data_IF_956184485218
#
_entry.id   IF_956184485218
#
_cell.length_a   1.000
_cell.length_b   1.000
_cell.length_c   1.000
_cell.angle_alpha   90.00
_cell.angle_beta   90.00
_cell.angle_gamma   90.00
#
_symmetry.space_group_name_H-M   'P 1'
#
loop_
_entity.id
_entity.type
_entity.pdbx_description
1 polymer ?
#
# COMPACT_ATOMS: atom_id res chain seq x y z
N UNK A 1 -5.71 50.75 11.14
CA UNK A 1 -5.96 49.67 10.34
C UNK A 1 -4.53 48.46 10.48
N UNK A 2 -4.64 47.40 10.79
CA UNK A 2 -3.94 46.56 11.60
C UNK A 2 -3.98 45.77 10.40
N UNK A 3 -2.86 45.14 9.45
CA UNK A 3 -3.53 43.42 8.84
C UNK A 3 -1.86 42.55 9.02
N UNK A 4 -2.39 41.63 10.40
CA UNK A 4 -1.79 40.40 10.83
C UNK A 4 -1.82 39.16 9.64
N UNK A 5 -0.55 38.65 9.92
CA UNK A 5 -0.69 37.00 9.46
C UNK A 5 0.83 36.82 10.26
N UNK A 6 0.95 37.04 11.23
CA UNK A 6 1.51 35.86 12.45
C UNK A 6 0.62 34.36 12.35
N UNK A 7 1.34 33.47 11.46
CA UNK A 7 1.14 32.34 11.78
C UNK A 7 0.95 31.32 12.66
N UNK A 8 -0.02 30.99 13.60
CA UNK A 8 -0.40 30.80 14.98
C UNK A 8 -0.18 29.26 14.95
N UNK A 9 0.96 29.08 14.91
CA UNK A 9 1.97 27.69 15.34
C UNK A 9 0.99 27.66 16.28
N UNK A 10 0.43 25.75 16.67
CA UNK A 10 0.43 25.45 18.13
C UNK A 10 1.24 26.10 19.04
N UNK A 11 0.86 26.25 20.00
CA UNK A 11 1.70 26.91 21.33
C UNK A 11 1.29 25.76 22.02
N UNK A 12 2.22 24.54 22.37
CA UNK A 12 2.17 23.40 23.62
C UNK A 12 2.06 23.82 24.66
N UNK A 13 0.85 23.90 25.88
CA UNK A 13 1.22 24.15 26.87
C UNK A 13 2.08 24.14 27.94
N UNK A 14 3.23 23.04 27.65
CA UNK A 14 3.79 22.80 28.16
C UNK A 14 5.31 22.85 27.30
N UNK A 15 6.28 23.96 28.03
CA UNK A 15 7.14 23.96 27.07
C UNK A 15 8.18 23.27 27.36
N UNK A 16 9.09 22.12 27.02
CA UNK A 16 10.01 21.42 27.46
C UNK A 16 10.82 22.63 28.74
N UNK A 17 11.30 21.79 29.17
CA UNK A 17 12.48 22.68 29.91
C UNK A 17 13.74 22.32 29.15
N UNK A 18 14.30 22.32 28.67
CA UNK A 18 15.35 22.37 28.48
C UNK A 18 16.85 23.04 29.00
N UNK A 19 17.93 22.40 29.92
CA UNK A 19 18.67 22.97 30.50
C UNK A 19 19.37 23.54 30.08
N UNK A 20 19.35 23.94 28.50
CA UNK A 20 20.52 24.88 27.84
C UNK A 20 19.71 25.84 26.97
N UNK A 21 20.53 27.08 26.93
CA UNK A 21 20.04 28.12 25.53
C UNK A 21 19.94 27.04 24.17
N UNK A 22 19.14 26.70 23.52
CA UNK A 22 19.13 26.54 21.96
C UNK A 22 19.58 27.26 21.76
N UNK A 23 20.71 26.38 21.00
CA UNK A 23 21.79 27.13 20.01
C UNK A 23 21.30 26.41 18.46
N UNK A 24 21.04 27.11 17.43
CA UNK A 24 20.86 26.99 16.49
C UNK A 24 21.87 25.96 15.80
N UNK A 25 21.61 24.81 15.05
CA UNK A 25 22.67 23.95 14.75
C UNK A 25 23.72 24.48 13.78
N UNK A 26 24.82 24.20 13.95
CA UNK A 26 25.58 25.21 12.65
C UNK A 26 25.64 24.83 11.42
N UNK A 27 25.20 24.19 10.82
CA UNK A 27 25.01 23.32 10.00
C UNK A 27 23.59 22.39 9.70
N UNK A 28 22.71 22.87 9.27
CA UNK A 28 21.38 21.74 8.61
C UNK A 28 21.69 20.97 7.36
N UNK A 29 21.49 19.57 7.99
CA UNK A 29 22.15 18.69 6.38
C UNK A 29 20.58 18.15 6.13
N UNK A 30 19.83 18.43 4.68
CA UNK A 30 19.24 17.35 4.51
C UNK A 30 19.12 16.18 4.70
N UNK A 31 18.46 15.16 5.40
CA UNK A 31 18.58 13.63 5.33
C UNK A 31 18.43 12.92 3.91
N UNK A 32 18.90 12.41 3.27
CA UNK A 32 19.26 11.52 2.10
C UNK A 32 17.40 10.63 1.89
N UNK A 33 16.75 11.03 1.18
CA UNK A 33 15.90 10.36 1.03
C UNK A 33 16.22 9.24 -0.14
N UNK A 34 16.82 9.24 -1.18
CA UNK A 34 17.57 8.47 -1.83
C UNK A 34 18.15 7.16 -1.60
N UNK A 35 17.84 6.23 -1.86
CA UNK A 35 18.72 5.11 -1.23
C UNK A 35 20.36 5.23 -2.48
N UNK A 36 21.83 4.83 -2.16
CA UNK A 36 22.16 4.54 -2.82
C UNK A 36 22.73 3.86 -3.17
N UNK A 37 22.41 2.76 -3.37
CA UNK A 37 22.29 1.58 -3.69
C UNK A 37 22.39 1.28 -5.36
N UNK A 38 23.75 0.19 -5.94
CA UNK A 38 23.40 -0.58 -6.67
C UNK A 38 22.48 -0.96 -7.38
N UNK A 39 22.43 -1.48 -8.64
CA UNK A 39 21.12 -2.35 -8.99
C UNK A 39 21.22 -3.67 -8.55
N UNK A 40 22.08 -4.06 -8.43
CA UNK A 40 22.05 -6.07 -7.94
C UNK A 40 22.18 -5.25 -6.16
N UNK A 41 22.48 -4.31 -5.95
CA UNK A 41 22.25 -4.38 -4.24
C UNK A 41 20.56 -4.32 -3.82
N UNK A 42 20.28 -3.36 -5.06
CA UNK A 42 18.43 -2.39 -5.22
C UNK A 42 17.72 -4.31 -5.35
N UNK A 43 18.12 -4.78 -6.00
CA UNK A 43 17.36 -5.97 -6.72
C UNK A 43 16.89 -6.95 -5.25
N UNK A 44 18.27 -7.18 -4.21
CA UNK A 44 18.78 -8.13 -3.35
C UNK A 44 17.40 -7.35 -2.17
N UNK A 45 17.40 -6.32 -2.03
CA UNK A 45 16.69 -5.37 -1.20
C UNK A 45 15.13 -5.56 -1.82
N UNK A 46 15.03 -5.23 -2.73
CA UNK A 46 13.12 -5.92 -3.28
C UNK A 46 13.39 -7.23 -2.95
N UNK A 47 13.63 -8.29 -3.56
CA UNK A 47 13.37 -9.79 -3.42
C UNK A 47 13.69 -10.24 -2.24
N UNK A 48 14.59 -9.64 -0.90
CA UNK A 48 14.62 -9.79 0.49
C UNK A 48 13.28 -9.30 1.31
N UNK A 49 12.47 -7.93 0.76
CA UNK A 49 11.28 -7.24 1.10
C UNK A 49 9.98 -8.20 0.90
N UNK A 50 10.20 -8.32 -0.32
CA UNK A 50 8.86 -9.03 -0.71
C UNK A 50 8.85 -10.66 -0.25
N UNK A 51 9.61 -11.57 -0.04
CA UNK A 51 10.09 -13.03 0.28
C UNK A 51 9.63 -12.69 1.62
N UNK A 52 10.08 -11.69 2.58
CA UNK A 52 9.67 -11.42 3.98
C UNK A 52 7.92 -10.91 4.38
N UNK A 53 7.76 -10.31 3.07
CA UNK A 53 6.36 -9.74 3.21
C UNK A 53 5.13 -10.88 2.89
N UNK A 54 5.90 -11.66 1.99
CA UNK A 54 5.33 -12.56 1.16
C UNK A 54 4.89 -13.78 2.20
N UNK A 55 6.15 -14.01 3.14
CA UNK A 55 5.55 -15.50 4.87
C UNK A 55 4.52 -14.49 5.61
N UNK A 56 5.26 -12.87 5.84
CA UNK A 56 4.26 -12.60 7.02
C UNK A 56 2.59 -12.29 6.71
N UNK A 57 2.56 -12.56 5.47
CA UNK A 57 1.00 -11.81 4.94
C UNK A 57 0.19 -13.59 5.25
N UNK A 58 0.97 -14.69 5.54
CA UNK A 58 -0.14 -15.76 5.11
C UNK A 58 -1.26 -15.57 6.82
N UNK A 59 -0.16 -15.47 8.45
CA UNK A 59 -1.01 -14.93 9.13
C UNK A 59 -1.47 -13.67 9.24
N UNK A 60 -1.04 -13.28 8.93
CA UNK A 60 -1.94 -11.56 9.04
C UNK A 60 -3.63 -11.68 8.49
N UNK A 61 -3.81 -12.29 6.96
CA UNK A 61 -4.80 -12.40 6.30
C UNK A 61 -5.89 -13.40 7.49
N UNK A 62 -5.07 -14.42 8.35
CA UNK A 62 -6.03 -15.03 9.37
C UNK A 62 -6.13 -14.67 10.45
N UNK A 63 -5.49 -13.43 10.84
CA UNK A 63 -6.08 -12.54 12.10
C UNK A 63 -7.48 -11.96 11.98
N UNK A 64 -8.05 -12.24 11.16
CA UNK A 64 -9.76 -12.25 10.79
C UNK A 64 -10.28 -13.24 11.50
N UNK A 65 -9.41 -13.90 11.78
CA UNK A 65 -10.37 -15.16 12.52
C UNK A 65 -10.59 -15.01 14.41
N UNK A 66 -9.86 -14.43 14.42
CA UNK A 66 -10.17 -13.73 15.74
C UNK A 66 -10.70 -12.31 15.94
N UNK A 67 -11.35 -11.86 15.35
CA UNK A 67 -12.72 -10.70 15.29
C UNK A 67 -13.55 -10.53 15.80
N UNK A 68 -13.84 -11.83 16.40
CA UNK A 68 -14.47 -11.93 17.61
C UNK A 68 -14.22 -11.08 18.87
N UNK A 69 -12.89 -11.27 19.17
CA UNK A 69 -12.58 -10.32 20.07
C UNK A 69 -12.43 -9.22 20.67
N UNK A 70 -12.44 -8.68 18.94
CA UNK A 70 -13.40 -7.04 18.77
C UNK A 70 -15.14 -7.40 19.33
N UNK A 71 -14.91 -6.00 20.49
CA UNK A 71 -16.51 -6.12 20.62
C UNK A 71 -17.48 -5.77 19.97
N UNK A 72 -17.44 -6.52 18.22
CA UNK A 72 -18.50 -6.14 17.12
C UNK A 72 -20.09 -6.78 17.50
N UNK A 73 -21.00 -5.77 17.15
CA UNK A 73 -22.49 -5.76 17.62
C UNK A 73 -22.58 -7.30 16.79
N UNK A 74 -23.28 -8.71 17.71
CA UNK A 74 -23.99 -9.62 17.03
C UNK A 74 -22.97 -10.84 17.53
N UNK A 75 -21.68 -10.97 17.13
CA UNK A 75 -20.87 -11.85 17.75
C UNK A 75 -20.27 -11.99 18.98
N UNK A 76 -19.77 -10.64 19.46
CA UNK A 76 -19.42 -10.78 20.78
C UNK A 76 -20.69 -11.22 21.88
N UNK A 77 -21.98 -10.39 21.71
CA UNK A 77 -23.13 -11.51 22.38
C UNK A 77 -23.20 -12.81 22.53
N UNK A 78 -22.64 -13.32 21.74
CA UNK A 78 -23.20 -15.12 21.76
C UNK A 78 -22.10 -15.75 21.95
N UNK A 79 -20.99 -15.15 22.51
CA UNK A 79 -19.68 -15.59 23.35
C UNK A 79 -19.27 -14.95 24.66
N UNK A 80 -20.03 -15.86 25.77
CA UNK A 80 -19.66 -15.15 27.12
C UNK A 80 -18.45 -14.86 27.50
N UNK A 81 -18.42 -13.82 28.42
CA UNK A 81 -17.00 -13.56 28.96
C UNK A 81 -15.99 -14.34 29.44
N UNK A 82 -16.79 -15.67 29.47
CA UNK A 82 -15.96 -16.71 30.58
C UNK A 82 -15.40 -17.50 29.44
N UNK A 83 -16.19 -17.58 28.00
CA UNK A 83 -15.68 -18.34 27.20
C UNK A 83 -14.41 -18.17 26.27
N UNK A 84 -14.84 -16.84 25.98
CA UNK A 84 -13.88 -16.10 25.46
C UNK A 84 -11.96 -16.63 25.07
N UNK A 85 -11.46 -16.68 26.32
CA UNK A 85 -10.28 -17.31 26.57
C UNK A 85 -10.19 -18.52 26.14
N UNK A 86 -10.97 -19.73 25.99
CA UNK A 86 -11.13 -21.06 25.57
C UNK A 86 -11.67 -20.71 24.37
N UNK A 87 -12.28 -20.21 23.62
CA UNK A 87 -12.30 -20.30 22.32
C UNK A 87 -11.15 -19.47 21.33
N UNK A 88 -10.61 -18.06 22.32
CA UNK A 88 -9.27 -17.53 21.28
C UNK A 88 -8.19 -18.45 21.44
N UNK A 89 -7.77 -19.53 22.50
CA UNK A 89 -7.11 -20.51 22.07
C UNK A 89 -7.42 -22.14 20.92
N UNK A 90 -8.61 -22.02 21.01
CA UNK A 90 -9.47 -23.02 20.33
C UNK A 90 -8.96 -22.70 18.65
N UNK A 91 -9.40 -21.25 18.20
CA UNK A 91 -8.76 -20.42 17.21
C UNK A 91 -7.43 -20.63 17.28
N UNK A 92 -6.77 -20.45 17.86
CA UNK A 92 -5.19 -20.06 17.84
C UNK A 92 -4.82 -21.46 17.54
N UNK A 93 -5.08 -22.80 17.69
CA UNK A 93 -4.40 -23.67 17.70
C UNK A 93 -5.04 -25.06 16.09
N UNK A 94 -6.45 -24.42 16.16
CA UNK A 94 -7.10 -24.90 14.88
C UNK A 94 -7.31 -24.08 13.74
N UNK A 95 -6.74 -22.99 13.31
CA UNK A 95 -6.07 -22.03 12.18
C UNK A 95 -4.88 -22.40 11.12
N UNK A 96 -5.04 -23.15 10.41
CA UNK A 96 -3.86 -23.42 9.98
C UNK A 96 -3.25 -22.01 9.02
N UNK A 97 -2.12 -21.40 9.62
CA UNK A 97 -1.36 -20.13 9.70
C UNK A 97 -1.21 -20.05 8.30
N UNK A 98 -0.50 -21.05 7.89
CA UNK A 98 -0.02 -21.01 6.56
C UNK A 98 -0.68 -21.39 5.21
N UNK A 99 -2.17 -21.75 5.54
CA UNK A 99 -3.20 -22.09 4.28
C UNK A 99 -2.86 -21.00 3.46
N UNK A 100 -2.92 -21.22 2.11
CA UNK A 100 -3.24 -20.23 1.28
C UNK A 100 -2.79 -20.51 0.37
N UNK A 101 -2.93 -19.05 -1.02
CA UNK A 101 -2.02 -19.58 -2.43
C UNK A 101 -0.27 -19.37 -2.10
N UNK A 102 0.53 -19.49 -2.70
CA UNK A 102 2.01 -20.14 -2.63
C UNK A 102 2.66 -18.85 -2.12
N UNK A 103 3.53 -18.63 -1.12
CA UNK A 103 4.36 -17.88 -0.84
C UNK A 103 5.28 -16.97 -1.98
N UNK A 104 5.55 -18.04 -2.85
CA UNK A 104 5.98 -17.67 -4.28
C UNK A 104 5.23 -17.22 -4.85
N UNK A 105 4.10 -17.20 -5.06
CA UNK A 105 3.36 -16.52 -6.18
C UNK A 105 2.84 -14.96 -4.98
N UNK A 106 3.09 -14.85 -4.31
CA UNK A 106 2.54 -13.66 -3.45
C UNK A 106 4.49 -12.68 -3.52
N UNK A 107 4.96 -13.34 -3.75
CA UNK A 107 6.37 -12.83 -3.53
C UNK A 107 6.65 -12.55 -4.78
N UNK A 108 6.34 -12.90 -6.06
CA UNK A 108 6.30 -12.40 -7.60
C UNK A 108 5.88 -11.20 -7.50
N UNK A 109 4.72 -10.80 -7.11
CA UNK A 109 3.33 -10.16 -7.16
C UNK A 109 3.98 -8.28 -6.30
N UNK A 110 4.58 -9.10 -4.91
CA UNK A 110 5.13 -7.85 -4.35
C UNK A 110 6.87 -7.65 -5.42
N UNK A 111 7.41 -8.27 -5.30
CA UNK A 111 8.91 -8.08 -6.39
C UNK A 111 8.21 -7.23 -7.74
N UNK A 112 7.29 -7.25 -8.50
CA UNK A 112 6.49 -6.79 -9.92
C UNK A 112 6.17 -5.31 -9.62
N UNK A 113 5.55 -5.65 -7.62
CA UNK A 113 4.99 -4.11 -8.12
C UNK A 113 6.10 -3.14 -7.28
N UNK A 114 7.20 -3.72 -6.53
CA UNK A 114 7.92 -2.59 -6.10
C UNK A 114 8.96 -2.33 -7.27
N UNK A 115 9.61 -3.51 -8.54
CA UNK A 115 10.59 -3.01 -9.53
C UNK A 115 9.73 -2.28 -10.54
N UNK A 116 8.51 -2.77 -10.86
CA UNK A 116 8.01 -1.24 -11.60
C UNK A 116 7.39 0.07 -11.04
N UNK A 117 7.23 -0.23 -9.89
CA UNK A 117 6.98 1.34 -8.87
C UNK A 117 8.60 1.87 -8.92
N UNK A 118 9.92 1.76 -8.30
CA UNK A 118 10.89 1.78 -8.73
C UNK A 118 11.64 2.32 -10.17
N UNK A 119 11.25 1.75 -10.51
CA UNK A 119 11.49 2.23 -11.95
C UNK A 119 10.77 3.18 -12.86
N UNK A 120 9.63 3.20 -12.33
CA UNK A 120 8.50 4.27 -13.01
C UNK A 120 9.10 5.28 -12.44
N UNK A 121 9.30 5.36 -10.74
CA UNK A 121 9.54 6.46 -10.08
C UNK A 121 11.00 7.52 -10.84
N UNK A 122 11.50 6.49 -11.50
CA UNK A 122 13.07 6.83 -11.89
C UNK A 122 13.10 7.63 -13.15
N UNK A 123 12.13 6.84 -13.99
CA UNK A 123 11.95 7.48 -15.70
C UNK A 123 10.74 8.66 -15.25
N UNK A 124 10.23 8.92 -14.63
CA UNK A 124 9.38 9.74 -14.13
C UNK A 124 9.97 11.31 -13.37
N UNK A 125 10.87 11.97 -13.93
CA UNK A 125 11.54 13.00 -12.97
C UNK A 125 11.03 14.73 -12.88
N UNK A 126 9.46 14.57 -13.31
CA UNK A 126 8.67 15.53 -13.59
C UNK A 126 8.01 15.67 -12.15
N UNK A 127 8.24 17.21 -11.67
CA UNK A 127 7.20 17.56 -10.31
C UNK A 127 8.08 17.02 -9.31
N UNK A 128 7.13 17.58 -8.24
CA UNK A 128 8.00 17.26 -6.96
C UNK A 128 7.45 15.99 -6.10
N UNK A 129 7.67 15.43 -5.43
CA UNK A 129 7.80 14.13 -4.64
C UNK A 129 6.21 13.28 -4.67
N UNK A 130 5.77 14.19 -4.49
CA UNK A 130 3.85 13.32 -3.87
C UNK A 130 3.07 13.74 -5.33
N UNK A 131 3.62 14.15 -6.19
CA UNK A 131 2.93 13.83 -7.83
C UNK A 131 3.52 13.13 -8.17
N UNK A 132 4.82 12.95 -8.32
CA UNK A 132 5.60 11.48 -8.62
C UNK A 132 5.08 10.57 -8.44
N UNK A 133 5.05 10.00 -7.15
CA UNK A 133 4.94 8.89 -6.70
C UNK A 133 3.98 8.53 -6.38
N UNK A 134 2.18 9.82 -6.61
CA UNK A 134 1.37 9.18 -7.38
C UNK A 134 1.54 8.62 -8.90
N UNK A 135 1.80 9.36 -9.77
CA UNK A 135 1.99 9.14 -11.00
C UNK A 135 2.76 7.80 -10.94
N UNK A 136 3.63 7.23 -10.85
CA UNK A 136 4.57 6.61 -10.56
C UNK A 136 3.16 5.12 -9.66
N UNK A 137 2.92 5.28 -8.99
CA UNK A 137 2.11 4.58 -8.59
C UNK A 137 0.96 3.99 -9.20
N UNK A 138 0.22 4.92 -10.15
CA UNK A 138 -0.82 4.96 -10.18
C UNK A 138 -1.05 4.20 -11.84
N UNK A 139 0.58 4.44 -12.72
CA UNK A 139 1.29 3.53 -13.94
C UNK A 139 1.88 1.95 -13.23
N UNK A 140 1.95 2.12 -11.62
CA UNK A 140 2.28 0.90 -11.43
C UNK A 140 0.90 -0.26 -11.37
N UNK A 141 0.22 1.02 -11.34
CA UNK A 141 -0.79 -0.58 -10.90
C UNK A 141 -2.04 -0.50 -11.96
N UNK A 142 -1.89 0.05 -13.12
CA UNK A 142 -2.16 -0.18 -14.17
C UNK A 142 -1.01 -1.38 -15.24
N UNK A 143 0.02 -1.04 -15.05
CA UNK A 143 0.57 -2.29 -15.27
C UNK A 143 0.63 -3.85 -14.89
N UNK A 144 0.34 -3.44 -13.35
CA UNK A 144 -0.01 -4.45 -12.36
C UNK A 144 -1.51 -5.00 -12.90
N UNK A 145 -2.25 -4.26 -12.94
CA UNK A 145 -3.69 -4.95 -13.77
C UNK A 145 -3.56 -5.54 -15.16
N UNK A 146 -2.71 -5.31 -15.63
CA UNK A 146 -2.28 -5.50 -17.48
C UNK A 146 -1.77 -7.01 -17.25
N UNK A 147 -1.05 -7.60 -16.39
CA UNK A 147 -0.39 -8.66 -16.04
C UNK A 147 -1.14 -9.81 -15.34
N UNK A 148 -1.85 -8.97 -14.73
CA UNK A 148 -2.92 -9.90 -13.50
C UNK A 148 -4.33 -10.47 -13.48
N UNK A 149 -4.52 -9.16 -14.43
CA UNK A 149 -6.11 -9.31 -15.48
C UNK A 149 -6.34 -11.14 -15.73
N UNK A 150 -5.81 -10.92 -16.99
CA UNK A 150 -5.69 -12.52 -17.56
C UNK A 150 -5.86 -13.69 -16.88
N UNK A 151 -5.06 -13.74 -15.86
CA UNK A 151 -5.10 -14.68 -14.51
C UNK A 151 -6.29 -14.80 -13.98
N UNK A 152 -6.69 -12.96 -13.51
CA UNK A 152 -8.25 -13.30 -12.66
C UNK A 152 -9.15 -13.65 -13.75
N UNK A 153 -9.72 -13.34 -14.75
CA UNK A 153 -10.61 -14.23 -15.60
C UNK A 153 -10.48 -15.64 -16.23
N UNK A 154 -9.08 -15.88 -16.12
CA UNK A 154 -8.98 -17.33 -16.23
C UNK A 154 -9.18 -18.38 -15.04
N UNK A 155 -9.13 -17.56 -13.63
CA UNK A 155 -9.51 -18.07 -12.41
C UNK A 155 -10.54 -17.79 -12.34
N UNK A 156 -11.87 -16.75 -12.43
CA UNK A 156 -13.29 -16.46 -12.74
C UNK A 156 -13.58 -17.50 -13.38
N UNK A 157 -13.26 -18.04 -14.50
CA UNK A 157 -13.93 -18.57 -15.18
C UNK A 157 -13.83 -19.95 -14.75
N UNK A 158 -12.63 -20.55 -13.94
CA UNK A 158 -12.46 -21.82 -13.30
C UNK A 158 -13.56 -22.10 -12.13
N UNK A 159 -13.95 -21.03 -11.64
CA UNK A 159 -14.92 -20.88 -10.05
C UNK A 159 -16.36 -20.84 -10.44
N UNK A 160 -16.31 -20.80 -12.11
CA UNK A 160 -18.03 -20.25 -12.55
C UNK A 160 -18.63 -21.42 -12.02
N UNK A 161 -19.65 -21.38 -11.66
CA UNK A 161 -20.78 -22.42 -11.17
C UNK A 161 -21.92 -22.69 -12.20
N UNK A 162 -21.52 -23.60 -13.09
CA UNK A 162 -22.90 -23.21 -13.99
C UNK A 162 -22.57 -23.21 -15.48
N UNK A 163 -21.50 -23.56 -15.98
CA UNK A 163 -20.87 -23.67 -17.00
C UNK A 163 -20.91 -25.01 -17.65
N UNK A 164 -21.54 -25.99 -18.80
CA UNK A 164 -21.60 -27.03 -19.34
C UNK A 164 -19.76 -27.79 -19.11
N UNK A 165 -18.81 -27.18 -18.74
CA UNK A 165 -17.90 -27.61 -18.26
C UNK A 165 -16.96 -27.47 -16.97
N UNK A 166 -16.58 -28.43 -16.11
CA UNK A 166 -16.17 -28.29 -15.27
C UNK A 166 -14.47 -28.17 -15.52
N UNK A 167 -13.78 -27.41 -14.98
CA UNK A 167 -12.78 -27.20 -14.95
C UNK A 167 -12.03 -27.44 -13.78
N UNK A 168 -10.69 -28.16 -13.55
CA UNK A 168 -10.26 -28.28 -12.62
C UNK A 168 -9.22 -27.36 -11.72
N UNK A 169 -8.65 -26.14 -12.71
CA UNK A 169 -8.15 -25.23 -12.29
C UNK A 169 -7.89 -24.19 -13.09
N UNK A 170 -7.00 -22.98 -13.48
CA UNK A 170 -6.73 -22.12 -14.31
C UNK A 170 -6.08 -22.66 -15.28
N UNK A 171 -5.50 -23.78 -15.58
CA UNK A 171 -4.54 -24.12 -15.85
C UNK A 171 -5.09 -24.82 -16.67
N UNK A 172 -6.28 -25.60 -16.62
CA UNK A 172 -7.19 -26.77 -17.16
C UNK A 172 -7.97 -25.35 -18.08
N UNK A 173 -8.69 -24.48 -18.09
CA UNK A 173 -9.47 -23.34 -18.55
C UNK A 173 -8.25 -22.78 -19.41
N UNK A 174 -6.89 -22.83 -19.29
CA UNK A 174 -6.05 -22.49 -20.10
C UNK A 174 -6.08 -23.21 -21.49
N UNK A 175 -5.23 -24.55 -21.18
CA UNK A 175 -4.84 -25.45 -21.77
C UNK A 175 -6.07 -25.78 -22.48
N UNK A 176 -7.70 -25.88 -22.50
CA UNK A 176 -8.86 -25.91 -23.36
C UNK A 176 -9.30 -24.47 -23.76
N UNK A 177 -8.64 -23.35 -23.58
CA UNK A 177 -9.20 -21.96 -24.74
C UNK A 177 -8.17 -22.21 -25.67
N UNK A 178 -6.85 -22.77 -25.22
CA UNK A 178 -5.67 -22.72 -26.94
C UNK A 178 -6.15 -23.89 -27.78
N UNK A 179 -6.72 -24.79 -26.81
CA UNK A 179 -6.83 -26.16 -27.75
C UNK A 179 -8.22 -25.64 -28.72
N UNK A 180 -9.14 -25.18 -28.15
CA UNK A 180 -10.58 -25.29 -28.72
C UNK A 180 -10.82 -24.04 -29.58
N UNK A 181 -10.46 -22.66 -28.70
CA UNK A 181 -10.36 -21.41 -29.41
C UNK A 181 -9.42 -20.74 -28.87
N UNK A 182 -8.56 -20.55 -29.57
CA UNK A 182 -7.29 -19.41 -29.28
C UNK A 182 -8.15 -17.76 -29.63
N UNK A 183 -9.06 -17.62 -30.46
CA UNK A 183 -10.02 -16.23 -30.43
C UNK A 183 -10.23 -15.88 -28.78
N UNK A 184 -10.43 -17.23 -28.11
CA UNK A 184 -11.31 -16.58 -26.26
C UNK A 184 -10.06 -15.75 -25.67
N UNK A 185 -8.74 -16.25 -26.02
CA UNK A 185 -7.50 -15.02 -25.49
C UNK A 185 -7.58 -13.78 -25.83
N UNK A 186 -8.31 -13.56 -26.69
CA UNK A 186 -7.76 -11.82 -26.76
C UNK A 186 -10.03 -11.20 -25.42
N UNK A 187 -10.52 -12.46 -25.66
CA UNK A 187 -11.74 -11.90 -24.65
C UNK A 187 -10.85 -11.68 -22.82
N UNK A 188 -9.57 -12.51 -22.86
CA UNK A 188 -9.24 -12.28 -21.50
C UNK A 188 -9.00 -10.85 -20.90
N UNK A 189 -8.73 -9.85 -21.76
CA UNK A 189 -8.49 -8.50 -21.60
C UNK A 189 -10.07 -8.02 -21.31
N UNK A 190 -11.29 -8.81 -21.66
CA UNK A 190 -12.47 -8.05 -21.75
C UNK A 190 -12.64 -7.33 -20.00
N UNK A 191 -13.54 -6.07 -20.23
CA UNK A 191 -13.40 -5.57 -18.83
C UNK A 191 -11.84 -5.16 -17.72
N UNK A 192 -10.93 -4.92 -18.92
CA UNK A 192 -9.50 -4.22 -18.39
C UNK A 192 -9.11 -2.90 -18.27
N UNK A 193 -10.35 -2.08 -18.72
CA UNK A 193 -10.34 -0.80 -18.45
C UNK A 193 -10.68 -0.57 -16.87
N UNK A 194 -11.97 -1.39 -16.60
CA UNK A 194 -12.71 -1.04 -15.14
C UNK A 194 -11.76 -1.75 -14.45
N UNK A 195 -10.87 -2.66 -14.36
CA UNK A 195 -10.06 -3.01 -13.62
C UNK A 195 -8.79 -2.26 -13.49
N UNK A 196 -8.25 -1.97 -14.78
CA UNK A 196 -7.04 -1.16 -14.68
C UNK A 196 -7.21 0.28 -13.88
N UNK A 197 -8.82 1.10 -13.87
CA UNK A 197 -9.28 2.17 -13.43
C UNK A 197 -9.15 2.16 -11.70
N UNK A 198 -9.77 0.85 -11.29
CA UNK A 198 -9.47 0.60 -9.87
C UNK A 198 -7.88 0.61 -8.98
N UNK A 199 -7.12 -0.56 -9.54
CA UNK A 199 -5.63 -0.23 -9.46
C UNK A 199 -4.85 0.54 -9.81
N UNK A 200 -5.18 1.58 -10.76
CA UNK A 200 -4.74 3.07 -10.80
C UNK A 200 -4.80 3.78 -9.70
N UNK A 201 -6.23 3.64 -9.23
CA UNK A 201 -6.57 4.62 -8.09
C UNK A 201 -5.87 4.49 -6.81
N UNK A 202 -5.93 3.25 -6.50
CA UNK A 202 -5.55 2.24 -5.24
C UNK A 202 -3.99 2.29 -5.33
N UNK A 203 -2.97 2.18 -6.10
CA UNK A 203 -1.45 1.98 -6.16
C UNK A 203 -1.22 3.74 -6.01
N UNK A 204 -2.03 4.68 -7.05
CA UNK A 204 -2.00 5.77 -6.67
C UNK A 204 -1.71 6.67 -5.86
N UNK A 205 -2.88 6.64 -4.40
CA UNK A 205 -2.93 6.80 -3.59
C UNK A 205 -1.98 6.00 -2.33
N UNK A 206 -1.90 5.28 -2.31
CA UNK A 206 -0.64 4.19 -1.97
C UNK A 206 0.56 4.87 -1.86
N UNK A 207 0.93 4.80 -3.10
CA UNK A 207 2.35 5.48 -3.13
C UNK A 207 2.92 6.69 -3.71
N UNK A 208 1.63 7.39 -3.62
CA UNK A 208 1.74 9.18 -3.56
C UNK A 208 1.59 9.51 -2.04
N UNK A 209 0.63 8.98 -1.20
CA UNK A 209 0.76 8.71 0.25
C UNK A 209 2.49 8.39 0.75
N UNK A 210 2.97 7.28 0.33
CA UNK A 210 4.50 7.18 0.52
C UNK A 210 5.74 8.06 0.06
N UNK A 211 5.42 8.83 -0.70
CA UNK A 211 6.25 9.12 -1.47
C UNK A 211 6.30 10.73 -0.95
N UNK A 212 4.99 10.94 -0.59
CA UNK A 212 4.95 12.19 0.53
C UNK A 212 5.08 12.26 1.65
N UNK A 213 5.35 10.60 2.19
CA UNK A 213 5.50 11.01 3.92
C UNK A 213 6.99 10.11 4.32
N UNK A 214 7.41 9.73 3.39
CA UNK A 214 8.81 9.57 2.88
C UNK A 214 10.25 10.00 3.26
N UNK A 215 10.31 11.40 3.74
CA UNK A 215 10.99 12.01 4.28
C UNK A 215 11.78 11.94 5.29
N UNK A 216 12.79 12.19 5.66
CA UNK A 216 13.20 12.06 7.21
C UNK A 216 12.81 12.84 8.41
N UNK A 217 12.39 14.36 7.96
CA UNK A 217 11.73 14.93 8.76
C UNK A 217 9.85 14.33 9.05
N UNK A 218 9.49 13.97 8.50
CA UNK A 218 7.89 13.13 8.47
C UNK A 218 7.97 12.17 9.65
N UNK A 219 9.02 11.34 9.31
CA UNK A 219 8.45 10.09 10.15
C UNK A 219 10.05 9.79 11.11
N UNK A 220 9.90 10.50 12.61
CA UNK A 220 10.98 9.85 13.25
C UNK A 220 11.38 8.42 13.65
N UNK A 221 10.33 7.34 13.61
CA UNK A 221 10.16 6.22 13.94
C UNK A 221 9.66 5.47 12.89
N UNK A 222 10.10 4.30 12.80
CA UNK A 222 9.41 3.38 12.14
C UNK A 222 7.83 3.01 12.08
N UNK A 223 7.32 2.63 13.40
CA UNK A 223 6.24 2.76 13.40
C UNK A 223 5.16 3.97 13.13
N UNK A 224 5.82 5.20 13.12
CA UNK A 224 5.41 6.46 12.30
C UNK A 224 4.92 6.22 11.25
N UNK A 225 5.69 5.68 10.29
CA UNK A 225 6.33 5.13 8.85
C UNK A 225 4.93 4.19 8.23
N UNK A 226 5.04 3.45 9.58
CA UNK A 226 3.86 2.09 9.00
C UNK A 226 2.63 2.84 8.91
N UNK A 227 2.09 3.55 10.34
CA UNK A 227 1.03 4.24 10.34
C UNK A 227 0.28 4.95 8.78
N UNK A 228 1.62 5.69 8.18
CA UNK A 228 2.05 6.49 7.13
C UNK A 228 1.79 5.81 5.68
N UNK A 229 1.97 4.52 5.47
CA UNK A 229 1.95 3.59 4.40
C UNK A 229 0.58 3.06 4.64
N UNK A 230 -0.15 2.33 6.24
CA UNK A 230 -1.28 1.78 6.16
C UNK A 230 -2.49 3.14 5.92
N UNK A 231 -2.29 4.27 6.12
CA UNK A 231 -2.87 5.02 5.81
C UNK A 231 -3.39 5.42 4.30
N UNK A 232 -2.15 5.30 3.71
CA UNK A 232 -2.05 5.15 2.19
C UNK A 232 -2.64 3.83 1.49
N UNK A 233 -2.46 2.89 2.30
CA UNK A 233 -2.91 1.77 1.42
C UNK A 233 -4.54 1.33 1.93
N UNK A 234 -5.20 1.91 2.81
CA UNK A 234 -6.61 2.09 3.37
C UNK A 234 -7.22 3.49 2.39
N UNK A 235 -6.43 4.40 2.02
CA UNK A 235 -6.84 5.11 1.54
C UNK A 235 -7.32 4.99 -0.13
N UNK A 236 -6.32 4.23 -0.68
CA UNK A 236 -5.90 3.02 -2.03
C UNK A 236 -7.36 2.56 -1.80
N UNK A 237 -7.46 1.69 -1.02
CA UNK A 237 -8.61 0.53 -0.81
C UNK A 237 -10.17 1.75 -1.12
N UNK A 238 -10.14 2.86 -0.28
CA UNK A 238 -11.61 3.14 -0.12
C UNK A 238 -11.92 3.96 -1.67
N UNK A 239 -11.00 4.81 -2.22
CA UNK A 239 -11.04 5.31 -3.71
C UNK A 239 -11.41 4.19 -4.55
N UNK A 240 -10.72 2.90 -4.67
CA UNK A 240 -11.33 1.89 -5.53
C UNK A 240 -12.14 0.98 -4.88
N UNK A 241 -12.57 1.34 -4.07
CA UNK A 241 -14.05 0.42 -3.63
C UNK A 241 -15.32 0.54 -4.68
N UNK A 242 -15.90 1.83 -4.93
CA UNK A 242 -16.83 1.74 -5.82
C UNK A 242 -16.69 1.33 -7.07
N UNK A 243 -15.02 1.34 -7.91
CA UNK A 243 -15.06 0.61 -9.10
C UNK A 243 -15.28 -0.62 -9.06
N UNK A 244 -14.67 -0.97 -7.66
CA UNK A 244 -14.69 -2.80 -7.15
C UNK A 244 -16.08 -2.91 -7.29
N UNK A 245 -17.11 -2.23 -6.10
CA UNK A 245 -18.13 -2.84 -5.77
C UNK A 245 -19.21 -3.12 -7.25
N UNK A 246 -19.24 -1.85 -7.71
CA UNK A 246 -19.98 -1.69 -9.05
C UNK A 246 -20.01 -2.81 -10.24
N UNK A 247 -18.46 -2.84 -10.25
CA UNK A 247 -18.02 -4.27 -11.75
C UNK A 247 -18.66 -5.50 -11.03
N UNK A 248 -18.33 -5.86 -9.33
CA UNK A 248 -18.70 -7.25 -8.78
C UNK A 248 -20.61 -7.38 -8.72
N UNK A 249 -20.75 -6.15 -8.66
CA UNK A 249 -22.45 -6.38 -8.29
C UNK A 249 -23.20 -6.56 -9.85
N UNK A 250 -22.56 -5.07 -10.88
CA UNK A 250 -22.56 -5.76 -12.78
C UNK A 250 -22.92 -6.80 -12.91
N UNK A 251 -22.00 -7.84 -12.58
CA UNK A 251 -20.93 -9.09 -12.82
C UNK A 251 -22.01 -10.08 -12.49
N UNK A 252 -22.62 -9.97 -11.05
CA UNK A 252 -23.64 -10.97 -10.46
C UNK A 252 -25.23 -10.81 -11.06
N UNK A 253 -24.83 -9.37 -11.16
CA UNK A 253 -26.74 -9.48 -12.27
C UNK A 253 -26.63 -9.78 -13.27
N UNK A 254 -25.56 -9.37 -14.31
CA UNK A 254 -25.78 -9.98 -15.53
C UNK A 254 -25.85 -11.52 -15.76
N UNK A 255 -25.22 -11.99 -14.80
CA UNK A 255 -25.49 -13.39 -15.02
C UNK A 255 -27.23 -14.06 -15.17
N UNK A 256 -27.82 -13.21 -13.89
CA UNK A 256 -29.29 -13.47 -13.74
C UNK A 256 -30.01 -12.88 -14.85
N UNK A 257 -29.97 -12.00 -15.38
CA UNK A 257 -30.32 -11.13 -16.12
C UNK A 257 -30.54 -12.02 -17.98
N UNK A 258 -31.82 -12.16 -18.39
CA UNK A 258 -32.20 -13.04 -19.63
C UNK A 258 -32.66 -12.02 -20.35
N UNK A 259 -31.50 -11.13 -20.64
CA UNK A 259 -32.19 -9.93 -21.96
C UNK A 259 -30.85 -9.18 -21.98
N UNK A 260 -30.98 -7.68 -22.44
CA UNK A 260 -30.08 -6.51 -22.39
C UNK A 260 -29.06 -6.63 -21.38
N UNK A 261 -27.92 -6.66 -21.06
CA UNK A 261 -27.16 -6.88 -19.87
C UNK A 261 -27.27 -5.74 -19.64
N UNK A 262 -27.54 -5.28 -18.14
CA UNK A 262 -27.11 -4.04 -17.36
C UNK A 262 -25.78 -3.02 -17.83
N UNK A 263 -25.60 -1.85 -17.93
CA UNK A 263 -24.40 -1.15 -18.52
C UNK A 263 -23.83 -0.15 -16.81
N UNK A 264 -22.85 0.04 -16.92
CA UNK A 264 -22.02 0.68 -15.54
C UNK A 264 -23.15 2.08 -15.36
N UNK A 265 -23.08 2.80 -16.33
CA UNK A 265 -24.45 3.44 -16.51
C UNK A 265 -25.58 3.60 -15.71
N UNK A 266 -26.28 3.03 -16.66
CA UNK A 266 -27.46 2.48 -16.14
C UNK A 266 -27.93 1.93 -14.65
N UNK A 267 -26.92 1.25 -14.32
CA UNK A 267 -26.67 0.65 -12.63
C UNK A 267 -26.40 1.65 -11.58
N UNK A 268 -25.62 2.52 -11.86
CA UNK A 268 -25.11 4.02 -11.11
C UNK A 268 -26.23 4.55 -11.00
N UNK A 269 -27.18 5.51 -12.09
CA UNK A 269 -28.38 5.86 -12.21
C UNK A 269 -29.23 5.32 -11.19
N UNK A 270 -29.74 4.28 -11.14
CA UNK A 270 -30.43 3.27 -10.42
C UNK A 270 -30.03 2.92 -9.23
N UNK A 271 -29.10 2.83 -9.04
CA UNK A 271 -28.29 2.71 -7.18
C UNK A 271 -28.97 3.89 -6.90
N UNK A 272 -28.19 5.70 -7.69
CA UNK A 272 -27.87 6.61 -7.06
C UNK A 272 -29.82 7.06 -6.60
N UNK A 273 -30.66 6.67 -7.62
CA UNK A 273 -31.86 6.89 -7.67
C UNK A 273 -32.84 6.75 -6.23
N UNK A 274 -32.25 5.16 -5.99
CA UNK A 274 -33.03 4.21 -5.10
C UNK A 274 -32.50 4.54 -4.06
N UNK A 275 -31.37 4.19 -3.91
CA UNK A 275 -30.48 4.38 -2.35
C UNK A 275 -29.81 5.56 -2.25
N UNK A 276 -29.53 6.37 -2.61
CA UNK A 276 -28.30 7.25 -2.44
C UNK A 276 -26.88 6.68 -3.20
N UNK A 277 -26.10 7.91 -3.03
CA UNK A 277 -24.19 7.07 -3.78
C UNK A 277 -23.94 6.31 -2.63
N UNK A 278 -24.24 6.50 -1.45
CA UNK A 278 -23.59 5.72 -0.36
C UNK A 278 -23.15 4.14 -0.21
N UNK A 279 -25.30 3.94 -1.25
CA UNK A 279 -25.39 2.60 -1.00
C UNK A 279 -23.56 1.95 -1.45
N UNK A 280 -23.17 2.54 -2.66
CA UNK A 280 -22.01 1.59 -3.48
C UNK A 280 -20.75 1.32 -2.19
N UNK A 281 -20.72 2.17 -1.36
CA UNK A 281 -19.68 2.00 -0.48
C UNK A 281 -19.97 0.46 0.89
N UNK A 282 -21.35 0.32 0.69
CA UNK A 282 -22.30 -0.74 0.93
C UNK A 282 -21.09 -2.13 1.03
N UNK A 283 -20.84 -2.31 2.83
CA UNK A 283 -19.77 -3.47 3.38
C UNK A 283 -18.19 -3.12 3.23
N UNK A 284 -18.08 -2.02 3.11
CA UNK A 284 -16.89 -1.54 2.48
C UNK A 284 -15.67 -1.84 4.00
N UNK A 285 -16.51 -1.49 5.13
CA UNK A 285 -15.72 -2.20 6.30
C UNK A 285 -16.08 -3.65 6.83
N UNK A 286 -16.77 -3.73 5.96
CA UNK A 286 -17.52 -5.70 6.45
C UNK A 286 -15.97 -6.22 5.52
N UNK A 287 -15.77 -5.77 4.44
CA UNK A 287 -14.45 -6.12 4.03
C UNK A 287 -12.97 -5.61 5.05
N UNK A 288 -13.19 -5.51 6.01
CA UNK A 288 -12.04 -5.04 7.20
C UNK A 288 -11.03 -4.02 6.55
N UNK A 289 -10.92 -3.26 5.75
CA UNK A 289 -10.03 -2.71 4.69
C UNK A 289 -8.59 -2.30 6.10
N UNK A 290 -8.71 -2.14 6.79
CA UNK A 290 -7.67 -1.84 8.13
C UNK A 290 -6.75 -3.08 8.19
N UNK A 291 -7.76 -4.43 8.50
CA UNK A 291 -6.30 -4.88 8.39
C UNK A 291 -5.83 -5.75 6.84
N UNK A 292 -6.59 -5.43 5.93
CA UNK A 292 -6.63 -6.31 4.52
C UNK A 292 -5.42 -5.05 3.70
N UNK A 293 -5.31 -3.71 4.49
CA UNK A 293 -4.02 -2.95 4.05
C UNK A 293 -2.70 -3.26 4.99
N UNK A 294 -2.87 -4.02 6.01
CA UNK A 294 -1.48 -4.21 6.35
C UNK A 294 -0.31 -4.95 5.74
N UNK A 295 -0.36 -6.15 4.34
CA UNK A 295 0.76 -6.33 4.19
C UNK A 295 1.17 -5.49 3.34
N UNK A 296 0.27 -4.53 2.60
CA UNK A 296 0.90 -3.30 2.00
C UNK A 296 1.43 -2.61 2.23
N UNK A 297 1.30 -2.36 3.31
CA UNK A 297 2.14 -1.10 4.67
C UNK A 297 3.22 -1.93 5.00
N UNK A 298 3.43 -2.85 5.14
CA UNK A 298 4.38 -3.48 5.84
C UNK A 298 5.62 -3.81 4.39
N UNK A 299 5.09 -4.21 3.86
CA UNK A 299 5.92 -4.50 2.27
C UNK A 299 6.64 -2.92 1.97
N UNK A 300 5.91 -1.32 2.16
CA UNK A 300 6.60 -0.02 1.72
C UNK A 300 7.57 0.18 3.09
N UNK A 301 7.19 0.03 4.03
CA UNK A 301 8.04 -0.21 5.87
C UNK A 301 8.98 -0.64 5.62
N UNK A 302 9.13 -1.84 4.89
CA UNK A 302 10.50 -2.91 5.03
C UNK A 302 11.43 -2.55 4.18
N UNK A 303 10.82 -2.13 2.93
CA UNK A 303 11.41 -1.76 1.78
C UNK A 303 12.42 -0.09 1.92
N UNK A 304 11.15 0.87 2.94
CA UNK A 304 11.89 1.73 2.86
C UNK A 304 13.20 1.80 3.95
N UNK A 305 12.93 1.38 4.80
CA UNK A 305 14.00 0.84 6.05
C UNK A 305 14.71 -0.03 6.06
N UNK A 306 14.97 -1.18 4.76
CA UNK A 306 16.13 -1.85 4.22
C UNK A 306 16.58 -1.33 3.27
N UNK A 307 16.09 -0.43 2.32
CA UNK A 307 17.23 0.21 1.17
C UNK A 307 17.82 1.30 2.11
N UNK A 308 17.40 2.01 2.98
CA UNK A 308 18.40 2.66 4.31
C UNK A 308 19.24 2.45 4.78
N UNK A 309 19.01 1.16 5.61
CA UNK A 309 19.61 0.84 6.29
C UNK A 309 20.82 0.27 5.83
N UNK A 310 20.62 -0.32 4.16
CA UNK A 310 21.77 -0.87 3.79
C UNK A 310 22.23 -0.06 3.15
N UNK A 311 22.07 1.49 2.73
CA UNK A 311 22.82 2.83 2.52
C UNK A 311 23.68 2.95 3.42
N UNK A 312 22.99 3.03 4.96
CA UNK A 312 24.06 3.68 5.83
C UNK A 312 25.15 2.37 6.00
N UNK A 313 24.84 1.43 5.88
CA UNK A 313 26.15 0.12 5.88
C UNK A 313 26.95 0.48 5.01
N UNK A 314 26.73 0.67 3.54
CA UNK A 314 27.30 0.74 2.69
C UNK A 314 28.32 2.54 2.67
N UNK A 315 27.59 3.05 3.27
CA UNK A 315 27.99 4.34 3.25
C UNK A 315 27.61 5.19 4.84
N UNK A 316 28.75 4.80 5.81
CA UNK A 316 28.75 5.33 7.56
C UNK A 316 28.57 6.90 7.07
N UNK A 317 29.57 7.45 6.16
CA UNK A 317 29.30 8.87 5.97
C UNK A 317 28.21 9.59 6.12
N UNK A 318 27.48 8.88 5.90
CA UNK A 318 25.53 9.37 5.57
C UNK A 318 24.80 9.03 6.62
N UNK A 319 25.48 8.67 7.50
CA UNK A 319 25.08 8.22 9.10
C UNK A 319 24.99 9.46 9.76
N UNK A 320 26.24 10.49 9.85
CA UNK A 320 26.88 10.90 10.29
C UNK A 320 26.09 12.61 10.13
N UNK A 321 25.02 12.21 9.19
CA UNK A 321 24.55 13.70 8.57
C UNK A 321 22.63 14.04 8.90
N UNK A 322 22.50 13.45 10.21
CA UNK A 322 21.09 13.49 10.75
C UNK A 322 21.23 14.74 11.87
N UNK A 323 21.32 15.55 10.70
CA UNK A 323 21.07 16.90 11.37
C UNK A 323 19.71 16.97 11.26
N UNK A 324 18.75 17.80 12.54
CA UNK A 324 17.40 18.14 12.30
C UNK A 324 16.37 18.58 10.67
N UNK A 325 15.69 18.01 11.17
CA UNK A 325 14.92 17.82 9.86
C UNK A 325 13.75 19.42 9.55
N UNK A 326 14.30 20.29 8.79
CA UNK A 326 12.76 21.55 9.00
C UNK A 326 12.60 21.08 7.48
N UNK A 327 11.59 20.29 7.14
CA UNK A 327 11.13 20.24 5.91
C UNK A 327 9.46 20.13 6.19
N UNK A 328 8.71 21.14 5.80
CA UNK A 328 7.19 20.96 5.85
C UNK A 328 6.75 20.17 4.83
N UNK A 329 5.29 19.11 5.43
CA UNK A 329 4.74 17.98 4.63
C UNK A 329 4.18 18.81 3.49
N UNK A 330 4.10 19.96 3.29
CA UNK A 330 3.55 20.45 1.99
C UNK A 330 4.93 22.24 1.70
N UNK A 331 6.34 22.07 1.66
CA UNK A 331 6.86 22.55 1.54
C UNK A 331 7.46 22.65 -0.11
N UNK A 332 6.84 24.01 -0.86
CA UNK A 332 7.68 24.03 -1.82
C UNK A 332 9.03 24.08 -2.09
N UNK A 333 9.80 23.10 -3.01
CA UNK A 333 10.88 22.89 -2.97
C UNK A 333 12.14 24.26 -2.62
N UNK A 334 12.77 24.04 -0.98
CA UNK A 334 13.86 24.65 -0.95
C UNK A 334 15.09 23.99 -1.91
N UNK A 335 15.95 25.05 -1.32
CA UNK A 335 17.30 24.24 -2.51
C UNK A 335 17.98 23.49 -0.70
N UNK A 336 19.08 22.79 -1.42
CA UNK A 336 19.92 21.85 -0.03
C UNK A 336 20.59 23.33 0.45
N UNK A 337 20.83 23.12 1.65
CA UNK A 337 21.17 24.16 2.43
C UNK A 337 22.84 23.82 2.65
N UNK A 338 23.24 23.07 2.14
CA UNK A 338 24.35 22.69 2.45
C UNK A 338 25.22 21.70 1.13
N UNK A 339 25.90 22.30 0.16
CA UNK A 339 26.17 21.52 -1.14
C UNK A 339 27.76 20.62 -0.63
N UNK A 340 28.04 20.54 0.35
CA UNK A 340 29.21 19.42 1.21
C UNK A 340 29.64 19.46 1.90
N UNK A 341 29.77 18.56 2.70
CA UNK A 341 30.03 18.60 4.42
C UNK A 341 31.51 19.13 4.86
N UNK A 342 31.45 20.51 6.20
CA UNK A 342 32.88 20.41 6.62
C UNK A 342 33.32 18.74 7.35
N UNK A 343 34.64 18.51 6.73
CA UNK A 343 35.57 17.62 7.40
C UNK A 343 35.48 17.75 9.38
N UNK A 344 34.90 17.07 9.77
CA UNK A 344 34.66 17.45 11.10
C UNK A 344 35.98 16.13 11.84
N UNK A 345 37.06 16.65 11.88
CA UNK A 345 37.98 15.88 13.31
C UNK A 345 37.61 16.91 14.80
N UNK A 346 37.27 15.40 15.10
CA UNK A 346 36.96 15.90 16.88
C UNK A 346 38.41 16.47 17.67
N UNK A 347 38.56 18.02 17.83
CA UNK A 347 39.04 18.36 18.49
C UNK A 347 39.28 17.96 20.19
N UNK A 348 40.24 17.10 20.52
CA UNK A 348 40.30 16.67 21.55
C UNK A 348 40.29 17.71 22.93
N UNK A 349 39.67 17.65 23.74
CA UNK A 349 39.67 18.89 24.57
C UNK A 349 41.02 19.14 25.48
N UNK A 350 42.50 18.91 25.26
CA UNK A 350 43.41 18.96 25.55
C UNK A 350 44.23 20.22 25.05
N UNK A 351 43.74 20.75 23.96
CA UNK A 351 45.11 21.85 23.06
C UNK A 351 44.18 23.62 23.67
N UNK A 352 43.95 23.82 24.58
CA UNK A 352 44.03 25.09 24.57
C UNK A 352 45.16 25.51 26.00
#
# INVERSE_FOLDING_TARGET
MPMSSGTTGYHPVFAPRFAGKFEEPLVRVQGYTEPRLTFVQHAAVVLGVSATTAFLRHPIVKFDSFYFLSDVPGESNRIYASDKRAQLFRTLFSVRWFSGPSALWSMSEYVFLLAIFTWLREVLSWGNNTPRGFAAGSLTGVAYAAVRHPYDVLRATSEATGGPKKFKGVGDVFRTALREKPSALLGLYRGFASAACGRLLQFGAQFGVYNATRYDGVYRQTCVLFFYCHLGAILGLFLQYPLLSVKYQLHMRNQFTKGRPHTYRSYILEVRARHGISKIYDGFFNSRPILNAVPAALLMTLYDVCARRYTEFLHPELQKVHGEVDQPIFGVRSAPYASSLPKYEFARKNDL
#
